data_IF_390776106949
#
_entry.id   IF_390776106949
#
_cell.length_a   1.000
_cell.length_b   1.000
_cell.length_c   1.000
_cell.angle_alpha   90.00
_cell.angle_beta   90.00
_cell.angle_gamma   90.00
#
_symmetry.space_group_name_H-M   'P 1'
#
loop_
_entity.id
_entity.type
_entity.pdbx_description
1 polymer ?
#
# COMPACT_ATOMS: atom_id res chain seq x y z
N UNK A 1 7.70 -30.13 11.18
CA UNK A 1 7.38 -29.58 9.33
C UNK A 1 8.88 -29.29 9.35
N UNK A 2 9.21 -29.84 8.01
CA UNK A 2 10.71 -29.53 8.16
C UNK A 2 10.64 -28.59 6.78
N UNK A 3 10.98 -27.20 7.35
CA UNK A 3 10.68 -25.85 6.56
C UNK A 3 12.40 -25.32 6.21
N UNK A 4 12.74 -24.61 5.62
CA UNK A 4 13.71 -23.99 4.99
C UNK A 4 14.19 -22.86 4.64
N UNK A 5 14.61 -22.25 4.69
CA UNK A 5 14.77 -20.64 4.32
C UNK A 5 16.19 -21.09 3.40
N UNK A 6 16.35 -20.14 2.77
CA UNK A 6 17.76 -20.27 1.42
C UNK A 6 17.44 -18.91 0.37
N UNK A 7 19.00 -18.75 0.60
CA UNK A 7 19.70 -17.67 -0.29
C UNK A 7 20.24 -17.94 -1.73
N UNK A 8 20.60 -16.91 -2.84
CA UNK A 8 20.86 -17.55 -3.75
C UNK A 8 20.62 -15.82 -4.55
N UNK A 9 21.76 -16.33 -5.99
CA UNK A 9 21.82 -14.94 -6.54
C UNK A 9 20.44 -14.65 -7.05
N UNK A 10 19.34 -15.84 -7.51
CA UNK A 10 18.38 -15.76 -8.50
C UNK A 10 17.35 -16.79 -7.86
N UNK A 11 16.31 -16.57 -7.82
CA UNK A 11 15.08 -17.66 -7.12
C UNK A 11 15.62 -18.74 -7.56
N UNK A 12 15.68 -19.02 -8.87
CA UNK A 12 16.15 -20.55 -9.34
C UNK A 12 17.68 -21.28 -8.43
N UNK A 13 18.36 -20.27 -8.47
CA UNK A 13 19.31 -20.86 -7.45
C UNK A 13 19.16 -21.16 -6.04
N UNK A 14 18.67 -19.86 -5.31
CA UNK A 14 17.74 -19.84 -4.13
C UNK A 14 16.80 -21.73 -3.99
N UNK A 15 16.09 -22.01 -5.10
CA UNK A 15 14.69 -22.90 -4.60
C UNK A 15 16.39 -24.40 -5.09
N UNK A 16 17.05 -24.33 -5.92
CA UNK A 16 17.91 -25.78 -5.97
C UNK A 16 18.54 -25.81 -4.94
N UNK A 17 19.37 -25.05 -4.41
CA UNK A 17 19.72 -24.87 -2.93
C UNK A 17 19.04 -25.56 -1.70
N UNK A 18 17.36 -25.24 -1.74
CA UNK A 18 16.54 -25.44 -0.61
C UNK A 18 16.05 -26.81 -0.71
N UNK A 19 16.03 -27.19 -2.23
CA UNK A 19 15.85 -28.75 -2.68
C UNK A 19 16.93 -29.76 -2.08
N UNK A 20 18.08 -28.97 -2.63
CA UNK A 20 19.03 -30.21 -2.22
C UNK A 20 19.50 -30.24 -0.32
N UNK A 21 19.30 -28.97 0.05
CA UNK A 21 18.91 -29.06 1.64
C UNK A 21 18.29 -29.90 2.11
N UNK A 22 16.74 -30.10 1.85
CA UNK A 22 15.94 -30.95 2.29
C UNK A 22 15.94 -31.98 1.54
N UNK A 23 16.80 -32.83 0.60
CA UNK A 23 16.75 -34.07 0.16
C UNK A 23 15.50 -34.42 -0.50
N UNK A 24 14.57 -33.40 -1.27
CA UNK A 24 13.24 -33.35 -1.63
C UNK A 24 13.08 -32.96 -2.57
N UNK A 25 12.08 -33.62 -3.59
CA UNK A 25 12.34 -33.08 -5.57
C UNK A 25 11.10 -32.51 -5.05
N UNK A 26 11.05 -31.59 -6.38
CA UNK A 26 10.31 -30.20 -6.48
C UNK A 26 8.55 -30.23 -6.16
N UNK A 27 8.49 -31.42 -6.85
CA UNK A 27 7.12 -31.85 -6.61
C UNK A 27 6.23 -32.58 -5.24
N UNK A 28 7.52 -32.46 -3.71
CA UNK A 28 6.84 -33.20 -2.91
C UNK A 28 7.20 -31.87 -1.48
N UNK A 29 7.12 -30.26 -2.56
CA UNK A 29 7.29 -29.36 -1.25
C UNK A 29 6.59 -28.06 -1.78
N UNK A 30 6.62 -27.54 -1.12
CA UNK A 30 6.03 -26.05 -1.50
C UNK A 30 6.78 -24.58 -1.15
N UNK A 31 7.33 -23.87 -2.44
CA UNK A 31 7.65 -23.03 -2.14
C UNK A 31 7.20 -21.70 -2.31
N UNK A 32 7.70 -20.92 -1.06
CA UNK A 32 7.37 -19.62 -1.61
C UNK A 32 8.06 -18.44 -1.34
N UNK A 33 8.33 -17.41 -2.26
CA UNK A 33 9.48 -16.38 -2.45
C UNK A 33 9.09 -15.41 -1.81
N UNK A 34 10.08 -15.34 -0.51
CA UNK A 34 10.26 -14.25 0.39
C UNK A 34 10.73 -13.34 -0.27
N UNK A 35 11.67 -13.01 -1.45
CA UNK A 35 12.62 -11.55 -1.85
C UNK A 35 12.82 -12.57 -3.43
N UNK A 36 12.40 -11.67 -4.41
CA UNK A 36 13.55 -11.96 -5.85
C UNK A 36 14.72 -11.74 -5.95
N UNK A 37 15.71 -10.59 -5.22
CA UNK A 37 16.12 -10.35 -5.32
C UNK A 37 16.38 -9.04 -5.98
N UNK A 38 17.40 -8.55 -6.25
CA UNK A 38 17.92 -7.15 -7.09
C UNK A 38 19.44 -7.70 -7.37
N UNK A 39 19.72 -7.77 -9.06
CA UNK A 39 21.03 -7.34 -9.23
C UNK A 39 21.42 -6.47 -9.35
N UNK A 40 22.30 -5.96 -8.87
CA UNK A 40 23.17 -4.85 -8.36
C UNK A 40 24.00 -4.65 -9.76
N UNK A 41 24.11 -2.77 -9.89
CA UNK A 41 25.06 -2.58 -11.27
C UNK A 41 26.23 -2.50 -10.85
N UNK A 42 27.00 -3.16 -11.54
CA UNK A 42 28.38 -3.35 -11.59
C UNK A 42 28.64 -4.41 -10.46
N UNK A 43 28.08 -5.27 -9.98
CA UNK A 43 28.32 -6.11 -8.91
C UNK A 43 28.44 -5.56 -7.55
N UNK A 44 28.28 -4.60 -7.51
CA UNK A 44 27.76 -3.75 -6.38
C UNK A 44 26.28 -3.10 -5.62
N UNK A 45 26.15 -3.73 -4.51
CA UNK A 45 24.68 -3.45 -3.69
C UNK A 45 23.39 -4.38 -4.29
N UNK A 46 23.79 -5.40 -5.01
CA UNK A 46 22.74 -6.74 -5.39
C UNK A 46 21.87 -7.28 -3.89
N UNK A 47 20.90 -7.13 -3.46
CA UNK A 47 20.05 -7.98 -3.06
C UNK A 47 19.75 -9.48 -3.33
N UNK A 48 20.21 -10.30 -2.30
CA UNK A 48 19.61 -11.83 -2.65
C UNK A 48 18.68 -12.45 -2.87
N UNK A 49 18.00 -12.83 -3.44
CA UNK A 49 16.97 -13.75 -3.76
C UNK A 49 16.87 -14.51 -2.21
N UNK A 50 15.67 -15.06 -1.90
CA UNK A 50 15.31 -15.88 -0.42
C UNK A 50 13.67 -16.05 -0.72
N UNK A 51 14.14 -17.62 -0.88
CA UNK A 51 13.20 -18.63 -0.61
C UNK A 51 12.53 -19.85 0.26
N UNK A 52 11.46 -19.86 0.95
CA UNK A 52 11.05 -20.82 1.76
C UNK A 52 10.31 -21.80 1.27
N UNK A 53 10.96 -23.02 1.34
CA UNK A 53 10.70 -24.07 1.31
C UNK A 53 10.01 -25.12 2.26
N UNK A 54 8.73 -25.56 1.90
CA UNK A 54 8.45 -26.22 3.04
C UNK A 54 7.91 -27.99 2.39
N UNK A 55 8.59 -28.95 2.96
CA UNK A 55 7.75 -30.68 2.47
C UNK A 55 6.55 -30.73 3.18
N UNK A 56 5.69 -30.50 1.60
CA UNK A 56 4.49 -31.27 1.38
C UNK A 56 3.88 -32.17 2.45
N UNK A 57 3.28 -32.32 3.72
CA UNK A 57 2.97 -33.59 4.29
C UNK A 57 1.85 -34.49 3.72
N UNK A 58 1.90 -35.32 3.08
CA UNK A 58 0.99 -36.32 2.08
C UNK A 58 -0.03 -36.77 3.59
N UNK A 59 -0.58 -36.25 3.93
CA UNK A 59 -1.81 -37.08 4.95
C UNK A 59 -3.06 -36.73 3.82
N UNK A 60 -3.62 -37.92 2.74
CA UNK A 60 -5.04 -37.40 3.06
C UNK A 60 -5.54 -37.85 1.23
N UNK A 61 -5.07 -38.78 0.66
CA UNK A 61 -5.73 -38.96 -0.48
C UNK A 61 -6.64 -40.69 0.03
N UNK A 62 -7.98 -40.77 -0.49
CA UNK A 62 -8.67 -41.93 -0.32
C UNK A 62 -9.71 -42.60 0.74
N UNK A 63 -10.82 -42.84 0.93
CA UNK A 63 -11.89 -43.72 0.09
C UNK A 63 -12.84 -43.62 0.36
N UNK A 64 -13.66 -43.44 -1.12
CA UNK A 64 -15.28 -43.24 -1.18
C UNK A 64 -15.86 -44.58 -0.12
N UNK A 65 -17.14 -44.22 0.24
CA UNK A 65 -18.10 -44.62 0.94
C UNK A 65 -18.61 -46.15 1.17
N UNK A 66 -19.45 -46.98 1.69
CA UNK A 66 -20.99 -46.37 1.51
C UNK A 66 -21.48 -47.12 2.91
N UNK A 67 -22.89 -46.57 3.65
CA UNK A 67 -23.75 -46.74 3.88
C UNK A 67 -23.78 -47.80 5.19
N UNK A 68 -24.37 -47.44 6.22
CA UNK A 68 -25.39 -47.81 6.97
C UNK A 68 -25.95 -47.62 8.37
N UNK A 69 -27.03 -46.63 8.74
CA UNK A 69 -28.11 -47.08 9.98
C UNK A 69 -27.41 -47.50 11.48
N UNK A 70 -28.11 -46.81 12.25
CA UNK A 70 -27.76 -47.19 13.80
C UNK A 70 -28.48 -46.01 14.88
N UNK A 71 -30.00 -46.09 15.05
CA UNK A 71 -30.45 -45.32 16.19
C UNK A 71 -29.62 -44.96 17.70
N UNK A 72 -30.02 -44.24 17.95
CA UNK A 72 -29.85 -43.85 19.34
C UNK A 72 -29.81 -42.34 19.91
N UNK A 73 -30.99 -42.36 20.05
CA UNK A 73 -31.72 -41.60 21.38
C UNK A 73 -30.59 -40.54 22.82
N UNK A 74 -30.98 -40.04 23.28
CA UNK A 74 -31.23 -38.70 24.02
C UNK A 74 -29.49 -38.20 24.35
N UNK A 75 -29.44 -36.85 24.71
CA UNK A 75 -30.79 -35.61 25.17
C UNK A 75 -29.91 -34.51 26.18
N UNK A 76 -30.14 -33.23 26.15
CA UNK A 76 -29.89 -32.56 26.58
C UNK A 76 -28.34 -31.53 27.11
N UNK A 77 -28.06 -30.60 26.47
CA UNK A 77 -28.47 -29.13 27.17
C UNK A 77 -27.24 -28.06 26.48
N UNK A 78 -27.57 -26.83 26.34
CA UNK A 78 -26.63 -26.29 25.40
C UNK A 78 -26.30 -25.28 26.33
N UNK A 79 -24.70 -24.35 26.39
CA UNK A 79 -25.46 -23.09 25.49
C UNK A 79 -24.39 -22.66 24.17
N UNK A 80 -25.31 -22.67 23.33
CA UNK A 80 -24.63 -22.14 22.25
C UNK A 80 -24.11 -20.89 22.75
N UNK A 81 -22.56 -20.81 22.00
CA UNK A 81 -21.89 -19.42 21.42
C UNK A 81 -22.12 -19.96 19.86
N UNK A 82 -22.78 -18.87 19.30
CA UNK A 82 -23.02 -19.46 17.45
C UNK A 82 -21.68 -18.26 17.27
N UNK A 83 -20.49 -18.56 17.41
CA UNK A 83 -19.80 -17.89 15.88
C UNK A 83 -20.76 -17.88 14.97
N UNK A 84 -21.53 -16.60 14.66
CA UNK A 84 -21.96 -16.37 13.34
C UNK A 84 -21.07 -16.20 12.46
N UNK A 85 -20.93 -16.84 11.09
CA UNK A 85 -20.19 -16.85 10.39
C UNK A 85 -19.93 -15.91 9.95
N UNK A 86 -18.61 -15.47 9.12
CA UNK A 86 -18.49 -13.64 8.65
C UNK A 86 -19.60 -13.40 7.74
N UNK A 87 -20.97 -12.59 7.51
CA UNK A 87 -21.50 -11.78 6.69
C UNK A 87 -20.90 -12.24 5.93
N UNK A 88 -21.33 -12.65 5.09
CA UNK A 88 -21.43 -12.67 3.14
C UNK A 88 -21.42 -11.36 3.27
N UNK A 89 -19.73 -10.78 2.23
CA UNK A 89 -19.95 -9.28 2.00
C UNK A 89 -20.59 -9.09 0.89
N UNK A 90 -21.33 -8.76 0.54
CA UNK A 90 -22.33 -8.39 -0.64
C UNK A 90 -21.24 -7.72 -1.61
N UNK A 91 -21.53 -8.69 -2.73
CA UNK A 91 -20.57 -8.57 -3.89
C UNK A 91 -21.33 -7.25 -4.17
N UNK A 92 -19.62 -5.89 -4.50
CA UNK A 92 -19.60 -5.14 -4.78
C UNK A 92 -19.93 -4.54 -6.35
N UNK A 93 -20.91 -4.53 -6.83
CA UNK A 93 -21.34 -4.39 -8.36
C UNK A 93 -20.60 -3.05 -8.85
N UNK A 94 -20.38 -2.13 -8.16
CA UNK A 94 -19.74 -1.02 -9.05
C UNK A 94 -18.12 -0.62 -8.08
N UNK A 95 -17.07 0.04 -8.58
CA UNK A 95 -15.72 0.37 -8.84
C UNK A 95 -15.98 1.30 -7.21
N UNK A 96 -16.96 2.04 -6.84
CA UNK A 96 -16.63 2.81 -5.93
C UNK A 96 -17.32 2.05 -4.61
N UNK A 97 -18.49 1.03 -5.02
CA UNK A 97 -18.71 0.20 -3.62
C UNK A 97 -17.53 -0.76 -3.19
N UNK A 98 -16.48 -1.21 -4.12
CA UNK A 98 -15.86 -1.75 -3.72
C UNK A 98 -14.76 -1.07 -2.98
N UNK A 99 -14.46 0.32 -3.81
CA UNK A 99 -13.29 1.31 -2.79
C UNK A 99 -13.85 1.51 -1.58
N UNK A 100 -14.72 1.44 -1.11
CA UNK A 100 -16.10 1.80 -0.01
C UNK A 100 -15.90 0.25 1.16
N UNK A 101 -15.91 -0.55 0.50
CA UNK A 101 -16.24 -1.29 1.09
C UNK A 101 -14.23 -2.40 1.95
N UNK A 102 -13.39 -2.08 0.51
CA UNK A 102 -12.21 -2.13 0.82
C UNK A 102 -11.22 -0.97 1.48
N UNK A 103 -12.09 0.21 2.13
CA UNK A 103 -11.66 1.44 2.84
C UNK A 103 -12.20 0.74 4.34
N UNK A 104 -13.54 0.29 4.39
CA UNK A 104 -13.96 -0.03 5.85
C UNK A 104 -13.38 -0.85 6.35
N UNK A 105 -13.38 -2.29 5.81
CA UNK A 105 -12.96 -3.86 6.06
C UNK A 105 -11.50 -3.13 6.37
N UNK A 106 -10.66 -2.32 5.89
CA UNK A 106 -9.34 -2.47 6.17
C UNK A 106 -9.06 -1.26 7.46
N UNK A 107 -9.93 -0.24 7.71
CA UNK A 107 -9.77 0.62 8.95
C UNK A 107 -10.78 -0.16 9.80
N UNK A 108 -11.62 -0.92 10.00
CA UNK A 108 -11.90 -2.05 11.48
C UNK A 108 -10.94 -2.87 11.31
N UNK A 109 -10.26 -3.27 11.06
CA UNK A 109 -8.89 -4.53 11.25
C UNK A 109 -8.17 -3.46 12.00
N UNK A 110 -7.82 -1.97 11.72
CA UNK A 110 -7.01 -0.78 12.43
C UNK A 110 -7.29 -0.70 13.70
N UNK A 111 -9.06 -0.52 13.81
CA UNK A 111 -9.66 -0.41 15.01
C UNK A 111 -9.58 1.14 15.02
N UNK A 112 -9.67 1.33 13.19
CA UNK A 112 -9.57 3.29 13.41
C UNK A 112 -11.13 3.59 13.15
N UNK A 113 -11.57 4.89 14.60
CA UNK A 113 -12.68 5.63 14.91
C UNK A 113 -12.75 6.52 13.57
N UNK A 114 -13.06 6.05 12.18
CA UNK A 114 -13.63 6.97 11.03
C UNK A 114 -15.16 6.57 10.59
N UNK A 115 -15.19 7.60 9.78
CA UNK A 115 -16.35 7.53 9.07
C UNK A 115 -15.98 7.39 7.76
N UNK A 116 -16.86 6.67 6.69
CA UNK A 116 -16.29 6.74 5.40
C UNK A 116 -17.47 6.96 4.53
N UNK A 117 -17.00 7.34 3.59
CA UNK A 117 -18.34 8.50 2.50
C UNK A 117 -18.25 8.81 1.42
N UNK A 118 -19.20 8.12 0.31
CA UNK A 118 -18.35 8.66 -1.21
C UNK A 118 -19.09 9.98 -1.44
N UNK A 119 -17.85 10.47 -1.79
CA UNK A 119 -18.06 12.24 -1.86
C UNK A 119 -18.52 12.13 -3.49
N UNK A 120 -17.54 11.25 -4.89
CA UNK A 120 -18.24 11.24 -6.23
C UNK A 120 -17.87 9.47 -6.12
N UNK A 121 -19.17 8.95 -6.99
CA UNK A 121 -18.73 8.05 -7.77
C UNK A 121 -17.80 7.91 -9.07
N UNK A 122 -17.77 9.08 -9.70
CA UNK A 122 -17.04 9.11 -10.84
C UNK A 122 -16.41 11.24 -10.80
N UNK A 123 -15.30 11.14 -10.68
CA UNK A 123 -14.79 12.77 -10.96
C UNK A 123 -13.92 12.82 -12.17
N UNK A 124 -14.26 14.08 -12.74
CA UNK A 124 -13.56 14.30 -14.07
C UNK A 124 -12.21 14.12 -14.13
N UNK A 125 -11.53 14.70 -12.93
CA UNK A 125 -10.00 14.86 -12.71
C UNK A 125 -9.40 13.85 -11.83
N UNK A 126 -9.89 12.96 -11.42
CA UNK A 126 -9.39 11.91 -10.71
C UNK A 126 -9.16 10.27 -11.90
N UNK A 127 -10.86 10.53 -12.70
CA UNK A 127 -10.93 9.59 -13.77
C UNK A 127 -11.84 7.95 -12.89
N UNK A 128 -12.42 8.44 -11.46
CA UNK A 128 -13.04 7.43 -10.82
C UNK A 128 -13.48 7.90 -9.48
N UNK A 129 -13.71 6.92 -8.40
CA UNK A 129 -14.50 7.21 -7.32
C UNK A 129 -13.57 7.93 -6.34
N UNK A 130 -14.35 8.94 -5.63
CA UNK A 130 -13.62 10.30 -4.47
C UNK A 130 -14.12 9.45 -3.25
N UNK A 131 -13.39 8.81 -2.55
CA UNK A 131 -13.60 8.56 -0.82
C UNK A 131 -13.63 9.53 -0.09
N UNK A 132 -14.09 9.99 0.92
CA UNK A 132 -14.00 10.80 1.88
C UNK A 132 -13.65 10.07 3.20
N UNK A 133 -12.66 10.34 4.07
CA UNK A 133 -12.69 9.73 5.69
C UNK A 133 -12.15 10.84 6.24
N UNK A 134 -13.57 10.75 6.99
CA UNK A 134 -13.50 11.85 8.57
C UNK A 134 -13.36 11.16 9.80
N UNK A 135 -13.12 11.59 10.72
CA UNK A 135 -13.36 11.41 12.43
C UNK A 135 -11.92 11.77 13.40
N UNK A 136 -12.24 10.81 14.36
CA UNK A 136 -11.49 11.36 15.36
C UNK A 136 -9.97 10.40 15.07
N UNK A 137 -9.81 9.61 14.33
CA UNK A 137 -8.69 9.04 13.94
C UNK A 137 -8.01 9.55 12.98
N UNK A 138 -8.29 10.43 12.17
CA UNK A 138 -8.03 10.62 10.40
C UNK A 138 -6.58 10.96 10.73
N UNK A 139 -6.16 11.44 11.79
CA UNK A 139 -4.96 12.05 11.83
C UNK A 139 -3.95 10.88 11.36
N UNK A 140 -4.20 9.34 12.03
CA UNK A 140 -3.58 8.20 11.86
C UNK A 140 -3.00 8.19 10.33
N UNK A 141 -4.62 8.25 9.94
CA UNK A 141 -4.26 7.90 8.50
C UNK A 141 -3.67 8.68 7.37
N UNK A 142 -3.66 9.85 8.01
CA UNK A 142 -2.65 11.06 6.77
C UNK A 142 -1.45 10.68 6.97
N UNK A 143 -1.04 9.86 8.28
CA UNK A 143 0.43 9.86 8.62
C UNK A 143 1.61 10.80 8.60
N UNK A 144 2.87 10.32 8.09
CA UNK A 144 3.59 11.70 7.92
C UNK A 144 3.79 12.21 6.94
N UNK A 145 3.62 13.73 6.48
CA UNK A 145 3.14 13.80 5.15
C UNK A 145 2.39 13.39 4.42
N UNK A 146 1.07 12.48 5.17
CA UNK A 146 0.23 11.56 3.93
C UNK A 146 0.88 10.65 3.26
N UNK A 147 2.18 10.18 3.69
CA UNK A 147 2.35 8.84 3.39
C UNK A 147 1.58 7.49 3.66
N UNK A 148 1.02 7.72 4.73
CA UNK A 148 -0.21 6.64 5.31
C UNK A 148 -1.22 7.00 4.20
N UNK A 149 -1.83 7.58 3.67
CA UNK A 149 -2.75 8.02 3.01
C UNK A 149 -2.26 7.57 1.45
N UNK A 150 -1.12 7.94 1.05
CA UNK A 150 -0.93 7.58 -0.16
C UNK A 150 -1.01 6.13 -0.17
N UNK A 151 -0.11 5.31 0.85
CA UNK A 151 -0.32 3.92 0.99
C UNK A 151 -2.00 3.06 0.97
N UNK A 152 -2.56 3.90 1.55
CA UNK A 152 -4.00 3.58 1.69
C UNK A 152 -4.36 3.01 0.58
N UNK A 153 -4.14 4.48 -0.20
CA UNK A 153 -5.01 5.01 -1.64
C UNK A 153 -4.59 3.98 -2.30
N UNK A 154 -2.83 3.22 -2.65
CA UNK A 154 -2.19 2.51 -3.01
C UNK A 154 -3.20 1.46 -3.00
N UNK A 155 -2.97 0.66 -2.03
CA UNK A 155 -3.70 -0.54 -1.46
C UNK A 155 -5.34 -0.82 -1.88
N UNK A 156 -5.79 0.51 -1.96
CA UNK A 156 -7.45 0.32 -2.39
C UNK A 156 -7.51 0.10 -3.73
N UNK A 157 -6.95 0.94 -4.35
CA UNK A 157 -6.85 1.01 -5.67
C UNK A 157 -6.52 -0.70 -6.21
N UNK A 158 -5.38 -1.19 -5.77
CA UNK A 158 -5.00 -2.51 -6.06
C UNK A 158 -6.08 -3.71 -6.39
N UNK A 159 -6.35 -3.49 -4.72
CA UNK A 159 -7.93 -4.07 -4.58
C UNK A 159 -8.97 -4.29 -5.81
N UNK A 160 -9.43 -2.81 -5.98
CA UNK A 160 -10.15 -2.29 -7.17
C UNK A 160 -10.25 -3.08 -8.37
N UNK A 161 -8.63 -2.86 -8.65
CA UNK A 161 -8.50 -3.01 -10.63
C UNK A 161 -8.29 -4.72 -10.47
N UNK A 162 -7.86 -5.00 -9.50
CA UNK A 162 -8.23 -7.08 -9.23
C UNK A 162 -9.24 -7.44 -9.30
N UNK A 163 -10.45 -6.81 -8.29
CA UNK A 163 -11.55 -7.26 -8.46
C UNK A 163 -12.60 -7.36 -9.74
N UNK A 164 -12.03 -5.87 -10.91
CA UNK A 164 -13.12 -5.52 -11.89
C UNK A 164 -11.99 -6.09 -13.09
N UNK A 165 -11.00 -6.53 -13.01
CA UNK A 165 -10.16 -6.90 -13.82
C UNK A 165 -9.61 -5.44 -15.21
N UNK A 166 -9.51 -4.54 -14.43
CA UNK A 166 -9.58 -3.26 -15.23
C UNK A 166 -8.37 -2.24 -14.93
N UNK A 167 -7.40 -1.87 -15.60
CA UNK A 167 -6.04 -1.22 -14.98
C UNK A 167 -6.59 -0.14 -15.15
N UNK A 168 -7.05 0.84 -15.82
CA UNK A 168 -7.55 1.97 -15.77
C UNK A 168 -8.34 2.86 -14.53
N UNK A 169 -8.99 2.02 -13.65
CA UNK A 169 -9.80 2.38 -12.63
C UNK A 169 -9.01 2.91 -11.98
N UNK A 170 -9.21 4.38 -11.27
CA UNK A 170 -8.45 5.41 -9.96
C UNK A 170 -9.63 5.08 -9.11
N UNK A 171 -8.80 5.19 -7.85
CA UNK A 171 -9.67 5.82 -6.86
C UNK A 171 -8.67 6.60 -6.17
N UNK A 172 -9.70 7.28 -5.65
CA UNK A 172 -9.00 8.80 -4.64
C UNK A 172 -9.68 8.85 -3.35
N UNK A 173 -8.85 8.66 -2.72
CA UNK A 173 -9.01 9.14 -1.01
C UNK A 173 -8.49 10.10 -0.45
N UNK A 174 -9.41 10.42 0.19
CA UNK A 174 -9.25 12.24 1.46
C UNK A 174 -9.24 11.97 2.49
N UNK A 175 -9.16 12.64 3.52
CA UNK A 175 -8.95 12.44 4.62
C UNK A 175 -9.08 13.79 5.00
N UNK A 176 -10.13 14.36 5.65
CA UNK A 176 -10.81 15.51 6.04
C UNK A 176 -9.66 16.98 5.06
N UNK A 177 -9.91 16.63 3.84
CA UNK A 177 -9.64 17.60 3.04
C UNK A 177 -8.06 17.76 2.60
N UNK A 178 -7.51 16.72 3.47
CA UNK A 178 -6.20 17.06 3.50
C UNK A 178 -5.27 17.29 2.84
N UNK A 179 -5.24 17.10 1.15
CA UNK A 179 -4.86 17.16 0.04
C UNK A 179 -4.83 18.94 0.41
N UNK A 180 -6.10 19.68 0.45
CA UNK A 180 -6.21 20.93 0.27
C UNK A 180 -5.33 21.66 1.15
N UNK A 181 -5.72 21.10 2.49
CA UNK A 181 -4.99 22.09 3.47
C UNK A 181 -3.77 21.95 3.68
N UNK A 182 -3.09 20.78 2.71
CA UNK A 182 -1.52 20.40 2.85
C UNK A 182 -0.80 21.44 1.32
N UNK A 183 -1.66 21.16 0.57
CA UNK A 183 -1.08 22.31 -0.56
C UNK A 183 -1.16 23.79 -0.28
N UNK A 184 -2.07 24.07 0.69
CA UNK A 184 -2.16 25.83 0.78
C UNK A 184 -1.11 26.02 2.15
N UNK A 185 -0.35 24.71 2.90
CA UNK A 185 0.17 24.88 3.83
C UNK A 185 1.70 25.04 3.22
N UNK A 186 2.14 24.51 1.89
CA UNK A 186 3.12 24.50 1.09
C UNK A 186 3.31 25.40 0.23
N UNK A 187 2.16 25.85 0.07
CA UNK A 187 2.16 27.61 -0.76
C UNK A 187 2.44 28.42 -0.25
N UNK A 188 2.26 28.66 1.59
CA UNK A 188 2.41 29.82 2.40
C UNK A 188 4.04 29.47 2.79
N UNK A 189 4.33 28.21 3.07
CA UNK A 189 5.51 28.09 3.70
C UNK A 189 6.44 28.34 2.19
N UNK A 190 6.53 27.96 0.93
CA UNK A 190 7.17 28.27 0.07
C UNK A 190 7.51 29.72 -0.06
N UNK A 191 5.91 30.38 -0.03
CA UNK A 191 6.30 32.41 0.21
C UNK A 191 7.09 32.59 1.18
N UNK A 192 7.20 32.21 1.85
CA UNK A 192 7.67 32.92 3.27
C UNK A 192 9.62 32.60 2.82
N UNK A 193 9.77 30.94 2.60
CA UNK A 193 11.01 31.11 2.05
C UNK A 193 11.76 31.87 0.64
N UNK A 194 11.03 32.01 0.07
CA UNK A 194 11.24 32.82 -1.38
C UNK A 194 11.93 34.50 -1.40
N UNK A 195 10.63 34.90 -0.28
CA UNK A 195 10.89 36.22 0.47
C UNK A 195 12.13 36.40 1.18
N UNK A 196 12.52 35.26 1.76
CA UNK A 196 13.89 35.01 2.68
C UNK A 196 14.96 35.15 1.74
N UNK A 197 14.70 34.25 0.64
CA UNK A 197 15.82 34.23 -0.76
C UNK A 197 15.61 35.35 -1.34
N UNK A 198 14.99 35.78 -1.48
CA UNK A 198 15.25 37.18 -2.33
C UNK A 198 15.72 38.51 -1.17
N UNK A 199 15.52 38.43 -0.19
CA UNK A 199 16.01 39.08 0.79
C UNK A 199 17.62 38.89 1.08
N UNK A 200 17.86 38.16 1.07
CA UNK A 200 19.38 37.50 1.65
C UNK A 200 20.46 37.22 0.72
N UNK A 201 19.91 36.91 -0.34
CA UNK A 201 20.30 36.72 -1.43
C UNK A 201 21.01 35.07 -1.70
N UNK A 202 20.70 34.12 0.03
CA UNK A 202 20.87 33.12 -0.61
C UNK A 202 20.13 31.95 -0.52
N UNK A 203 20.41 30.38 -1.24
CA UNK A 203 19.48 29.42 -1.65
C UNK A 203 19.33 29.18 -0.11
N UNK A 204 17.96 28.52 0.01
CA UNK A 204 17.24 27.80 1.18
C UNK A 204 16.73 26.72 0.81
N UNK A 205 17.41 25.56 0.75
CA UNK A 205 16.57 23.79 0.63
C UNK A 205 15.60 23.63 1.71
N UNK A 206 14.83 23.51 1.58
CA UNK A 206 13.61 22.50 2.09
C UNK A 206 13.92 20.88 2.50
N UNK A 207 13.06 20.64 3.32
CA UNK A 207 12.92 19.31 3.78
C UNK A 207 12.56 18.78 2.82
N UNK A 208 13.06 16.99 3.21
CA UNK A 208 12.72 15.81 1.93
C UNK A 208 10.93 15.62 1.99
N UNK A 209 10.58 15.37 1.02
CA UNK A 209 9.17 15.48 0.65
C UNK A 209 9.01 14.88 -0.40
N UNK A 210 7.66 14.52 -0.63
CA UNK A 210 7.32 13.45 -1.59
C UNK A 210 6.98 14.28 -3.14
N UNK A 211 7.01 14.09 -4.30
CA UNK A 211 7.01 14.11 -5.34
C UNK A 211 5.65 15.42 -5.84
N UNK A 212 4.86 14.97 -5.42
CA UNK A 212 3.55 15.56 -5.51
C UNK A 212 3.79 16.83 -4.58
N UNK A 213 4.33 17.25 -3.57
CA UNK A 213 4.42 18.35 -2.31
C UNK A 213 5.73 18.97 -3.39
N UNK A 214 6.70 18.63 -3.85
CA UNK A 214 7.63 19.33 -5.12
C UNK A 214 7.34 19.93 -5.62
N UNK A 215 6.23 19.31 -7.02
CA UNK A 215 5.62 19.69 -7.82
C UNK A 215 4.50 21.20 -7.08
N UNK A 216 4.01 21.07 -6.44
CA UNK A 216 3.27 22.26 -5.77
C UNK A 216 3.96 23.53 -5.43
N UNK A 217 4.89 23.52 -5.15
CA UNK A 217 6.36 24.34 -4.45
C UNK A 217 6.93 25.05 -6.16
N UNK A 218 7.56 24.06 -6.73
CA UNK A 218 7.75 24.63 -7.89
C UNK A 218 6.10 25.42 -8.77
N UNK A 219 5.15 24.70 -9.02
CA UNK A 219 4.19 25.85 -9.66
C UNK A 219 3.77 27.02 -9.55
N UNK A 220 3.65 26.49 -7.76
CA UNK A 220 3.87 27.87 -7.08
C UNK A 220 4.75 29.33 -7.04
N UNK A 221 6.41 28.99 -6.95
CA UNK A 221 7.09 29.70 -7.53
C UNK A 221 7.87 30.33 -8.67
N UNK A 222 7.06 29.17 -9.68
CA UNK A 222 7.54 29.37 -11.51
C UNK A 222 7.00 30.60 -12.01
N UNK A 223 5.83 31.60 -11.27
CA UNK A 223 6.05 33.00 -12.13
C UNK A 223 6.88 33.94 -11.16
N UNK A 224 7.38 33.36 -9.94
CA UNK A 224 8.32 34.60 -9.14
C UNK A 224 9.48 35.37 -9.56
N UNK A 225 9.24 36.27 -9.82
CA UNK A 225 10.86 37.03 -10.42
C UNK A 225 12.05 36.87 -9.51
N UNK A 226 12.90 36.75 -9.80
CA UNK A 226 14.38 36.70 -9.36
C UNK A 226 14.17 35.40 -8.20
N UNK A 227 13.37 34.47 -8.59
CA UNK A 227 13.71 33.08 -7.87
C UNK A 227 13.50 31.98 -9.00
N UNK A 228 14.58 31.20 -8.66
CA UNK A 228 14.23 29.62 -9.45
C UNK A 228 14.09 28.42 -8.28
N UNK A 229 13.49 27.33 -8.79
CA UNK A 229 13.53 26.17 -7.75
C UNK A 229 13.72 25.00 -8.55
N UNK A 230 14.82 24.50 -7.77
CA UNK A 230 15.49 22.87 -8.25
C UNK A 230 15.11 21.82 -7.25
N UNK A 231 14.66 20.68 -8.42
CA UNK A 231 14.87 19.45 -6.87
C UNK A 231 16.13 18.46 -6.82
N UNK A 232 16.70 18.54 -5.38
CA UNK A 232 17.65 18.06 -5.43
C UNK A 232 18.30 16.83 -4.84
N UNK A 233 19.04 15.88 -4.94
CA UNK A 233 18.74 14.33 -3.79
C UNK A 233 17.94 13.20 -4.99
N UNK A 234 17.97 11.80 -4.13
CA UNK A 234 17.54 11.15 -4.59
C UNK A 234 16.14 9.85 -3.95
N UNK A 235 15.19 9.74 -4.53
CA UNK A 235 14.49 8.66 -3.71
C UNK A 235 13.72 9.50 -2.32
N UNK A 236 13.47 9.04 -1.36
CA UNK A 236 12.41 9.74 -0.45
C UNK A 236 13.76 10.94 0.43
N UNK A 237 14.83 11.05 0.25
CA UNK A 237 15.35 11.94 0.59
C UNK A 237 15.80 13.49 -0.18
N UNK A 238 14.91 13.60 -1.23
CA UNK A 238 14.97 14.42 -2.46
C UNK A 238 14.21 15.78 -2.16
N UNK A 239 14.47 16.76 -2.22
CA UNK A 239 14.17 17.81 -1.59
C UNK A 239 13.84 19.15 -2.74
N UNK A 240 13.52 19.91 -2.64
CA UNK A 240 13.14 21.90 -3.02
C UNK A 240 14.46 22.57 -2.49
N UNK A 241 15.26 23.24 -3.73
CA UNK A 241 16.22 23.90 -3.03
C UNK A 241 15.43 25.30 -4.03
N UNK A 242 15.56 26.40 -3.02
CA UNK A 242 14.60 27.77 -3.63
C UNK A 242 16.10 28.56 -3.70
N UNK A 243 16.26 29.09 -4.90
CA UNK A 243 17.93 29.93 -5.21
C UNK A 243 17.30 31.33 -5.44
N UNK A 244 18.18 32.15 -5.74
CA UNK A 244 17.78 33.61 -5.88
C UNK A 244 18.21 33.34 -7.47
N UNK A 245 17.30 33.64 -8.57
CA UNK A 245 17.74 33.97 -9.72
C UNK A 245 18.49 35.65 -9.67
N UNK A 246 19.42 35.40 -9.95
CA UNK A 246 20.81 36.27 -11.16
C UNK A 246 20.78 36.18 -12.30
N UNK A 247 20.05 37.18 -13.02
CA UNK A 247 20.12 38.04 -14.09
C UNK A 247 21.66 38.57 -14.55
#
# INVERSE_FOLDING_TARGET
MDQIIQTGRTVEEAEEQALAALGADRSEVEVEILSRGRQGFLGIGGELAEVRVTRRSVLGAEEEAPAASGDGDHDESAPESVESPPAAVAEADTPAEAAIQAVQRILETVGADVDVSLRSAHDEFTGGPVIDINGPDSGLLIGRRGNTLQSLQFIVQSIVRQRFEEEDIRVALDVEQYRQRREDSLREMADRVANRVSQTGRSITLEPMPPSDRRVIHLFLDSREGIRTESVGYGESRKVQIIPDRD
#
